data_IF_776709852614
#
_entry.id   IF_776709852614
#
_cell.length_a   1.000
_cell.length_b   1.000
_cell.length_c   1.000
_cell.angle_alpha   90.00
_cell.angle_beta   90.00
_cell.angle_gamma   90.00
#
_symmetry.space_group_name_H-M   'P 1'
#
loop_
_entity.id
_entity.type
_entity.pdbx_description
1 polymer ?
#
# COMPACT_ATOMS: atom_id res chain seq x y z
N UNK A 1 6.05 7.76 -6.12
CA UNK A 1 4.73 7.17 -6.90
C UNK A 1 5.67 7.30 -8.04
N UNK A 2 6.48 7.52 -8.76
CA UNK A 2 7.28 7.70 -10.06
C UNK A 2 8.47 6.43 -9.91
N UNK A 3 9.23 6.64 -9.18
CA UNK A 3 10.32 5.63 -8.26
C UNK A 3 9.78 3.96 -8.23
N UNK A 4 8.22 4.41 -7.74
CA UNK A 4 8.14 2.61 -7.65
C UNK A 4 7.82 1.94 -8.80
N UNK A 5 7.35 2.66 -9.62
CA UNK A 5 6.88 2.40 -11.08
C UNK A 5 7.97 1.75 -11.91
N UNK A 6 8.96 2.76 -12.06
CA UNK A 6 10.67 2.41 -12.18
C UNK A 6 11.16 1.16 -11.30
N UNK A 7 10.99 1.18 -10.32
CA UNK A 7 11.51 -0.03 -9.86
C UNK A 7 11.26 -1.36 -9.94
N UNK A 8 9.85 -1.33 -10.22
CA UNK A 8 8.99 -2.37 -10.69
C UNK A 8 9.29 -2.93 -11.87
N UNK A 9 9.53 -1.74 -13.30
CA UNK A 9 9.56 -2.11 -14.36
C UNK A 9 10.98 -2.79 -14.47
N UNK A 10 11.89 -2.20 -13.68
CA UNK A 10 13.24 -2.78 -13.70
C UNK A 10 13.19 -4.33 -13.34
N UNK A 11 12.39 -4.62 -12.42
CA UNK A 11 12.03 -5.40 -11.80
C UNK A 11 11.35 -6.71 -12.65
N UNK A 12 11.40 -6.36 -13.47
CA UNK A 12 10.62 -7.10 -14.60
C UNK A 12 8.88 -7.65 -13.96
N UNK A 13 8.37 -6.78 -13.52
CA UNK A 13 6.97 -7.10 -12.53
C UNK A 13 5.94 -6.54 -13.40
N UNK A 14 5.15 -7.16 -13.52
CA UNK A 14 3.84 -7.01 -14.49
C UNK A 14 2.80 -6.10 -13.49
N UNK A 15 2.79 -4.49 -13.97
CA UNK A 15 2.21 -3.67 -12.80
C UNK A 15 0.54 -3.43 -13.26
N UNK A 16 -0.42 -3.77 -12.53
CA UNK A 16 -1.66 -3.35 -12.66
C UNK A 16 -1.68 -2.47 -11.26
N UNK A 17 -1.88 -0.95 -12.00
CA UNK A 17 -2.24 0.02 -11.28
C UNK A 17 -4.11 0.29 -11.32
N UNK A 18 -4.56 0.12 -10.06
CA UNK A 18 -6.20 0.10 -9.92
C UNK A 18 -5.93 1.73 -8.87
N UNK A 19 -6.28 2.95 -9.64
CA UNK A 19 -6.51 3.86 -9.27
C UNK A 19 -8.08 4.17 -8.91
N UNK A 20 -8.31 4.48 -7.75
CA UNK A 20 -9.82 4.61 -7.05
C UNK A 20 -10.44 6.02 -8.32
N UNK A 21 -11.40 5.37 -8.97
CA UNK A 21 -12.11 6.05 -9.98
C UNK A 21 -13.51 6.13 -9.64
N UNK A 22 -14.34 6.65 -8.90
CA UNK A 22 -16.06 6.24 -9.04
C UNK A 22 -16.48 6.05 -10.47
N UNK A 23 -17.40 5.33 -10.70
CA UNK A 23 -17.63 5.21 -11.78
C UNK A 23 -19.25 5.08 -11.62
N UNK A 24 -19.75 5.35 -12.16
CA UNK A 24 -21.29 5.18 -12.11
C UNK A 24 -22.28 4.17 -11.97
N UNK A 25 -21.16 2.99 -12.39
CA UNK A 25 -21.77 1.21 -12.88
C UNK A 25 -21.14 0.45 -11.67
N UNK A 26 -19.92 0.90 -11.33
CA UNK A 26 -19.32 -0.19 -10.45
C UNK A 26 -18.49 0.67 -8.96
N UNK A 27 -18.89 -0.16 -7.28
CA UNK A 27 -18.13 0.63 -6.58
C UNK A 27 -16.89 0.39 -6.38
N UNK A 28 -16.34 1.34 -5.98
CA UNK A 28 -14.89 1.60 -5.77
C UNK A 28 -14.02 0.00 -5.08
N UNK A 29 -15.01 -0.16 -4.18
CA UNK A 29 -14.29 -1.66 -3.90
C UNK A 29 -14.51 -2.70 -5.20
N UNK A 30 -15.33 -2.83 -5.41
CA UNK A 30 -15.70 -3.93 -6.84
C UNK A 30 -14.88 -3.78 -7.35
N UNK A 31 -14.35 -2.63 -8.38
CA UNK A 31 -13.46 -3.24 -8.99
C UNK A 31 -12.00 -3.02 -8.63
N UNK A 32 -11.36 -2.64 -6.81
CA UNK A 32 -10.30 -3.02 -6.65
C UNK A 32 -10.23 -4.30 -6.37
N UNK A 33 -11.18 -5.18 -5.68
CA UNK A 33 -11.25 -6.47 -5.64
C UNK A 33 -11.31 -7.74 -7.22
N UNK A 34 -11.77 -7.17 -8.18
CA UNK A 34 -11.61 -7.51 -9.56
C UNK A 34 -10.13 -7.96 -9.58
N UNK A 35 -9.58 -6.22 -9.98
CA UNK A 35 -8.28 -6.21 -10.28
C UNK A 35 -7.34 -6.76 -9.42
N UNK A 36 -7.28 -6.70 -7.94
CA UNK A 36 -6.96 -7.67 -6.91
C UNK A 36 -6.43 -9.17 -7.23
N UNK A 37 -8.22 -9.75 -7.82
CA UNK A 37 -7.95 -11.28 -8.26
C UNK A 37 -7.05 -11.89 -9.38
N UNK A 38 -6.53 -10.49 -10.37
CA UNK A 38 -5.42 -10.79 -11.34
C UNK A 38 -4.28 -11.18 -10.83
N UNK A 39 -3.73 -10.46 -9.33
CA UNK A 39 -2.70 -9.92 -8.83
C UNK A 39 -2.01 -11.45 -8.38
N UNK A 40 -0.62 -11.27 -8.08
CA UNK A 40 -0.09 -12.76 -7.42
C UNK A 40 0.26 -12.17 -5.58
N UNK A 41 0.15 -10.48 -6.17
CA UNK A 41 1.15 -9.75 -4.95
C UNK A 41 0.19 -8.55 -4.90
N UNK A 42 0.56 -7.65 -3.45
CA UNK A 42 0.25 -6.31 -3.56
C UNK A 42 1.09 -5.38 -3.08
N UNK A 43 1.20 -3.76 -3.46
CA UNK A 43 1.88 -2.97 -2.95
C UNK A 43 0.81 -1.93 -2.84
N UNK A 44 0.18 -1.67 -1.15
CA UNK A 44 -0.93 -1.05 -0.93
C UNK A 44 -0.19 0.71 -0.54
N UNK A 45 -0.94 1.83 -1.33
CA UNK A 45 -0.41 2.76 -1.02
C UNK A 45 -1.27 3.06 0.08
N UNK A 46 -0.73 3.91 1.09
CA UNK A 46 -1.61 4.51 2.32
C UNK A 46 -1.26 5.53 2.91
N UNK A 47 -2.20 6.51 2.54
CA UNK A 47 -1.80 7.73 2.88
C UNK A 47 -2.42 8.29 4.10
N UNK A 48 -2.19 9.58 4.57
CA UNK A 48 -3.34 10.47 5.57
C UNK A 48 -3.98 10.99 5.21
N UNK A 49 -5.77 10.65 5.53
CA UNK A 49 -6.87 11.12 5.05
C UNK A 49 -7.47 12.20 6.57
N UNK A 50 -7.33 12.03 7.32
CA UNK A 50 -7.41 12.86 8.47
C UNK A 50 -6.68 13.01 9.82
N UNK A 51 -6.85 14.45 10.12
CA UNK A 51 -5.79 14.51 10.92
C UNK A 51 -6.18 14.00 12.07
N UNK A 52 -5.33 13.66 13.54
CA UNK A 52 -5.45 13.49 14.73
C UNK A 52 -4.82 14.52 15.89
N UNK A 53 -4.77 15.36 16.50
CA UNK A 53 -3.88 16.06 17.48
C UNK A 53 -4.39 14.59 18.28
N UNK A 54 -2.83 14.18 19.32
CA UNK A 54 -2.51 13.31 20.03
C UNK A 54 -2.46 14.41 21.60
N UNK A 55 -2.65 14.34 22.51
CA UNK A 55 -2.99 14.40 23.83
C UNK A 55 -1.13 15.55 23.95
N UNK A 56 -0.32 14.84 23.25
CA UNK A 56 0.90 15.59 23.20
C UNK A 56 1.51 16.57 22.52
N UNK A 57 0.18 17.26 21.95
CA UNK A 57 0.29 18.11 20.38
C UNK A 57 0.66 17.59 19.00
N UNK A 58 0.71 16.38 18.95
CA UNK A 58 1.54 15.88 17.37
C UNK A 58 0.44 15.81 17.00
N UNK A 59 0.34 16.09 15.56
CA UNK A 59 -0.98 15.58 14.10
C UNK A 59 -0.02 13.97 13.66
N UNK A 60 -1.46 13.60 13.62
CA UNK A 60 -1.46 12.25 13.54
C UNK A 60 -2.25 11.87 12.35
N UNK A 61 -2.36 10.85 11.19
CA UNK A 61 -3.00 10.95 10.03
C UNK A 61 -3.76 9.50 10.08
N UNK A 62 -5.07 9.49 10.46
CA UNK A 62 -5.48 7.82 10.04
C UNK A 62 -5.95 8.01 8.61
N UNK A 63 -6.06 6.50 8.37
CA UNK A 63 -6.30 6.05 6.64
C UNK A 63 -7.43 6.02 6.59
N UNK A 64 -7.71 6.04 5.14
CA UNK A 64 -9.20 6.24 5.03
C UNK A 64 -9.55 4.86 5.03
N UNK A 65 -10.99 4.23 5.05
CA UNK A 65 -11.46 2.87 5.58
C UNK A 65 -11.63 2.30 4.32
N UNK A 66 -11.51 2.74 2.76
CA UNK A 66 -11.22 2.10 1.95
C UNK A 66 -10.22 1.35 1.56
N UNK A 67 -8.68 1.96 2.53
CA UNK A 67 -7.37 1.44 2.66
C UNK A 67 -7.73 0.16 3.40
N UNK A 68 -8.55 0.35 4.57
CA UNK A 68 -8.30 -0.44 5.60
C UNK A 68 -9.06 -1.96 4.70
N UNK A 69 -10.14 -1.74 3.88
CA UNK A 69 -10.70 -3.40 3.13
C UNK A 69 -9.57 -3.86 2.32
N UNK A 70 -9.02 -2.76 1.81
CA UNK A 70 -7.93 -3.18 0.44
C UNK A 70 -6.80 -4.19 1.47
N UNK A 71 -6.48 -3.39 2.44
CA UNK A 71 -5.54 -4.45 3.66
C UNK A 71 -6.35 -6.29 3.53
N UNK A 72 -7.56 -5.39 4.00
CA UNK A 72 -7.90 -6.97 4.18
C UNK A 72 -8.20 -7.88 3.65
N UNK A 73 -8.59 -7.25 1.93
CA UNK A 73 -8.69 -8.61 1.14
C UNK A 73 -7.01 -8.74 0.71
N UNK A 74 -6.04 -7.95 0.94
CA UNK A 74 -4.63 -8.65 0.00
C UNK A 74 -4.53 -9.27 1.40
N UNK A 75 -4.76 -9.49 2.75
CA UNK A 75 -4.01 -10.28 4.15
C UNK A 75 -5.28 -11.59 3.24
N UNK A 76 -6.58 -11.49 2.71
CA UNK A 76 -7.45 -13.00 2.75
C UNK A 76 -6.64 -13.15 0.96
N UNK A 77 -6.55 -12.68 0.32
CA UNK A 77 -6.38 -13.11 -1.10
C UNK A 77 -4.83 -13.83 -1.63
N UNK A 78 -3.43 -12.90 -0.70
CA UNK A 78 -2.51 -13.01 -1.07
C UNK A 78 -1.10 -13.27 0.57
N UNK A 79 -1.97 -13.41 1.38
CA UNK A 79 -1.42 -13.37 2.30
C UNK A 79 -0.25 -13.27 3.11
N UNK A 80 0.90 -13.43 3.16
CA UNK A 80 2.08 -12.50 3.16
C UNK A 80 2.48 -11.89 1.90
N UNK A 81 2.03 -11.94 0.58
CA UNK A 81 2.26 -11.53 -0.39
C UNK A 81 2.22 -10.21 -0.61
N UNK A 82 2.10 -9.40 0.06
CA UNK A 82 1.74 -7.61 0.40
C UNK A 82 2.74 -7.14 1.13
N UNK A 83 2.96 -5.46 0.97
CA UNK A 83 3.43 -4.81 1.45
C UNK A 83 2.87 -3.55 1.52
N UNK A 84 2.72 -2.91 2.79
CA UNK A 84 2.45 -1.12 2.78
C UNK A 84 3.43 -0.36 2.07
N UNK A 85 3.21 0.54 1.70
CA UNK A 85 3.93 1.40 1.34
C UNK A 85 3.46 2.83 1.84
N UNK A 86 3.18 3.35 3.38
CA UNK A 86 3.06 3.87 4.46
C UNK A 86 3.61 5.36 4.20
N UNK A 87 2.71 6.37 4.15
CA UNK A 87 3.35 8.14 4.32
C UNK A 87 4.37 8.18 5.47
N UNK A 88 5.08 8.59 5.84
CA UNK A 88 5.95 9.08 7.14
C UNK A 88 5.07 9.38 8.29
N UNK A 89 3.65 10.24 8.23
CA UNK A 89 2.86 10.99 9.35
C UNK A 89 1.60 10.13 9.25
N UNK A 90 1.43 8.95 8.69
CA UNK A 90 0.44 7.71 8.81
C UNK A 90 0.80 6.84 10.30
N UNK A 91 -0.68 6.94 10.65
CA UNK A 91 -0.55 6.16 12.34
C UNK A 91 -1.43 4.83 11.69
N UNK A 92 -0.77 3.91 11.78
CA UNK A 92 -1.74 2.75 11.56
C UNK A 92 -2.47 2.02 12.50
N UNK A 93 -3.79 1.64 12.80
CA UNK A 93 -3.99 1.06 13.84
C UNK A 93 -3.39 -0.21 14.03
N UNK A 94 -3.54 -0.32 15.07
CA UNK A 94 -2.64 -1.26 16.13
C UNK A 94 -2.86 -2.55 15.48
N UNK A 95 -3.39 -3.47 15.13
CA UNK A 95 -3.95 -4.61 14.31
C UNK A 95 -3.17 -4.50 12.84
N UNK A 96 -2.38 -3.19 12.24
CA UNK A 96 -2.23 -3.41 11.08
C UNK A 96 -0.28 -3.11 11.26
N UNK A 97 -0.04 -2.81 12.61
CA UNK A 97 1.09 -2.57 12.99
C UNK A 97 2.41 -3.29 12.67
N UNK A 98 1.76 -4.49 13.13
CA UNK A 98 2.58 -5.78 12.60
C UNK A 98 2.91 -6.45 11.29
N UNK A 99 2.15 -5.59 10.06
CA UNK A 99 2.43 -5.85 9.23
C UNK A 99 3.67 -5.19 7.95
N UNK A 100 4.09 -6.28 7.05
CA UNK A 100 5.24 -5.68 6.77
C UNK A 100 4.92 -4.19 5.96
N UNK A 101 5.83 -3.02 6.09
CA UNK A 101 5.38 -2.24 5.74
C UNK A 101 7.26 -1.16 5.29
N UNK A 102 7.41 -0.58 4.00
CA UNK A 102 7.91 0.60 4.07
C UNK A 102 7.08 2.24 4.06
N UNK A 103 7.93 3.14 4.42
CA UNK A 103 8.00 4.23 4.47
C UNK A 103 8.29 5.41 3.61
N UNK A 104 7.69 6.65 2.96
CA UNK A 104 8.08 7.32 2.28
C UNK A 104 7.75 8.63 2.60
N UNK A 105 8.14 9.66 2.27
CA UNK A 105 8.12 11.34 2.68
C UNK A 105 8.33 12.17 1.22
N UNK A 106 7.48 12.91 1.32
CA UNK A 106 6.41 13.74 0.41
C UNK A 106 6.50 12.64 -1.27
N UNK A 107 7.38 12.78 -2.07
CA UNK A 107 7.70 12.10 -2.99
C UNK A 107 8.47 11.12 -3.37
N UNK A 108 9.54 10.63 -2.68
CA UNK A 108 10.73 10.53 -2.99
C UNK A 108 10.80 8.64 -1.48
N UNK A 109 10.81 7.76 -1.81
CA UNK A 109 11.32 6.32 -1.26
C UNK A 109 12.93 6.62 -0.55
N UNK A 110 13.23 6.60 0.73
CA UNK A 110 14.62 6.45 1.28
C UNK A 110 14.95 5.06 0.10
N UNK A 111 16.26 5.31 0.54
CA UNK A 111 17.00 4.02 0.46
C UNK A 111 16.66 2.82 1.04
N UNK A 112 16.67 2.90 2.56
CA UNK A 112 16.14 1.38 2.93
C UNK A 112 14.55 1.29 2.14
N UNK A 113 13.82 1.94 2.15
CA UNK A 113 12.49 2.12 1.68
C UNK A 113 12.71 1.21 0.91
N UNK A 114 13.63 2.01 -0.22
CA UNK A 114 13.83 1.16 -2.28
C UNK A 114 14.21 -0.16 -1.29
N UNK A 115 15.21 -0.34 -0.94
CA UNK A 115 15.68 -1.80 -0.55
C UNK A 115 14.83 -2.61 0.01
N UNK A 116 13.82 -2.50 1.37
CA UNK A 116 12.92 -3.21 1.63
C UNK A 116 12.11 -3.38 0.02
N UNK A 117 11.63 -2.87 -0.63
CA UNK A 117 10.36 -3.46 -1.43
C UNK A 117 11.07 -4.19 -2.35
N UNK A 118 12.36 -3.99 -2.93
CA UNK A 118 13.35 -4.83 -3.49
C UNK A 118 13.77 -6.26 -2.97
N UNK A 119 13.76 -6.49 -1.77
CA UNK A 119 13.49 -7.48 -1.31
C UNK A 119 12.47 -8.15 -1.40
N UNK A 120 11.09 -7.10 -0.91
CA UNK A 120 10.03 -8.12 -0.64
C UNK A 120 9.50 -8.85 -2.35
N UNK A 121 10.06 -7.90 -3.24
CA UNK A 121 9.52 -8.04 -4.22
C UNK A 121 10.68 -9.47 -5.13
N UNK A 122 11.50 -9.74 -4.66
CA UNK A 122 12.32 -10.58 -5.04
C UNK A 122 11.80 -12.01 -4.20
N UNK A 123 11.22 -11.89 -2.94
CA UNK A 123 10.41 -12.88 -2.06
C UNK A 123 9.19 -13.52 -2.60
N UNK A 124 8.14 -12.28 -2.83
CA UNK A 124 6.97 -12.60 -3.71
C UNK A 124 7.45 -13.84 -4.84
N UNK A 125 8.38 -12.63 -6.08
CA UNK A 125 8.49 -14.46 -7.12
C UNK A 125 8.97 -15.51 -6.84
N UNK A 126 9.92 -15.79 -6.26
CA UNK A 126 10.47 -17.01 -5.42
C UNK A 126 9.28 -18.22 -4.36
N UNK A 127 8.40 -17.45 -4.49
CA UNK A 127 7.39 -17.90 -3.51
C UNK A 127 6.07 -18.78 -4.15
#
# INVERSE_FOLDING_TARGET
>A
MEQLKEILTFGQFDLTISVEKESTAISVPDKVFSDMRGCNAAVIHVEGERELLDQQGTTHYIINENVLIEIGAAIALYGKKFILLCEQSVKLPSNLQGLYRCNYEGKELSYDATMKLLKAFNEFRNS
#
